data_IF_403802091066
#
_entry.id   IF_403802091066
#
_cell.length_a   1.000
_cell.length_b   1.000
_cell.length_c   1.000
_cell.angle_alpha   90.00
_cell.angle_beta   90.00
_cell.angle_gamma   90.00
#
_symmetry.space_group_name_H-M   'P 1'
#
loop_
_entity.id
_entity.type
_entity.pdbx_description
1 polymer ?
#
# COMPACT_ATOMS: atom_id res chain seq x y z
N UNK A 1 1.11 -23.70 5.85
CA UNK A 1 1.08 -24.74 6.92
C UNK A 1 -0.68 -24.78 7.00
N UNK A 2 -1.20 -25.46 6.18
CA UNK A 2 -2.51 -25.84 5.82
C UNK A 2 -2.22 -27.30 5.65
N UNK A 3 -2.11 -28.50 6.59
CA UNK A 3 -2.36 -29.97 6.55
C UNK A 3 -3.50 -30.24 7.35
N UNK A 4 -4.99 -29.01 7.46
CA UNK A 4 -5.93 -30.13 8.20
C UNK A 4 -6.67 -31.07 7.73
N UNK A 5 -6.15 -32.38 7.82
CA UNK A 5 -6.07 -33.66 7.74
C UNK A 5 -7.00 -34.01 8.37
N UNK A 6 -7.21 -33.59 9.69
CA UNK A 6 -7.96 -34.11 11.16
C UNK A 6 -9.73 -34.12 11.15
N UNK A 7 -10.52 -34.73 12.04
CA UNK A 7 -11.45 -35.21 11.46
C UNK A 7 -12.91 -33.94 11.13
N UNK A 8 -14.11 -34.12 10.50
CA UNK A 8 -15.14 -33.26 10.77
C UNK A 8 -15.21 -32.68 12.64
N UNK A 9 -15.30 -31.71 13.19
CA UNK A 9 -15.72 -31.12 14.62
C UNK A 9 -17.12 -31.10 14.36
N UNK A 10 -18.12 -31.73 15.45
CA UNK A 10 -19.69 -31.21 15.37
C UNK A 10 -19.91 -31.36 17.14
N UNK A 11 -19.90 -30.48 17.33
CA UNK A 11 -20.74 -29.94 18.70
C UNK A 11 -22.43 -30.56 18.96
N UNK A 12 -23.06 -30.29 18.04
CA UNK A 12 -24.38 -30.69 17.75
C UNK A 12 -24.98 -31.73 16.74
N UNK A 13 -26.17 -32.36 16.94
CA UNK A 13 -26.65 -33.19 15.73
C UNK A 13 -27.21 -32.28 14.62
N UNK A 14 -27.62 -31.27 14.72
CA UNK A 14 -28.52 -29.92 14.02
C UNK A 14 -27.07 -29.18 13.32
N UNK A 15 -25.69 -29.37 13.86
CA UNK A 15 -24.63 -28.59 13.02
C UNK A 15 -23.85 -29.90 11.80
N UNK A 16 -24.38 -31.06 11.52
CA UNK A 16 -24.33 -31.81 10.73
C UNK A 16 -25.31 -31.89 9.61
N UNK A 17 -24.88 -32.20 8.50
CA UNK A 17 -25.36 -31.90 7.06
C UNK A 17 -25.28 -32.79 6.22
N UNK A 18 -26.08 -34.16 6.70
CA UNK A 18 -25.69 -35.51 6.44
C UNK A 18 -26.49 -35.67 4.85
N UNK A 19 -26.03 -36.07 3.99
CA UNK A 19 -26.57 -36.20 2.75
C UNK A 19 -26.18 -38.03 1.96
N UNK A 20 -27.53 -38.66 1.92
CA UNK A 20 -27.10 -40.57 1.61
C UNK A 20 -27.91 -40.41 0.51
N UNK A 21 -27.22 -41.46 -0.65
CA UNK A 21 -27.82 -41.87 -1.72
C UNK A 21 -27.33 -43.42 -1.59
N UNK A 22 -27.76 -44.69 -2.48
CA UNK A 22 -27.66 -45.69 -2.18
C UNK A 22 -26.30 -46.21 -2.23
N UNK A 23 -25.39 -46.49 -1.40
CA UNK A 23 -23.98 -47.22 -1.58
C UNK A 23 -23.16 -45.52 -1.33
N UNK A 24 -23.79 -44.73 -1.11
CA UNK A 24 -22.30 -43.17 -0.84
C UNK A 24 -23.48 -42.65 0.37
N UNK A 25 -22.25 -42.02 1.27
CA UNK A 25 -22.63 -41.12 2.44
C UNK A 25 -21.96 -39.63 2.15
N UNK A 26 -22.21 -38.89 2.28
CA UNK A 26 -21.66 -37.41 2.39
C UNK A 26 -22.43 -36.72 3.72
N UNK A 27 -21.24 -36.30 4.67
CA UNK A 27 -21.05 -35.41 5.60
C UNK A 27 -20.73 -34.07 5.27
N UNK A 28 -21.00 -33.19 5.96
CA UNK A 28 -20.33 -31.40 5.67
C UNK A 28 -21.20 -31.03 7.25
N UNK A 29 -20.06 -30.11 7.50
CA UNK A 29 -20.52 -29.32 9.15
C UNK A 29 -21.40 -28.01 8.24
N UNK A 30 -22.60 -28.16 8.64
CA UNK A 30 -23.72 -26.48 8.89
C UNK A 30 -22.92 -25.69 8.83
N UNK A 31 -23.40 -24.45 7.58
CA UNK A 31 -22.49 -23.33 7.66
C UNK A 31 -23.07 -22.01 8.54
N UNK A 32 -22.73 -21.95 9.50
CA UNK A 32 -23.26 -20.17 9.60
C UNK A 32 -23.31 -19.51 8.83
N UNK A 33 -23.92 -18.52 9.15
CA UNK A 33 -23.71 -17.66 8.44
C UNK A 33 -22.91 -16.40 8.04
N UNK A 34 -22.53 -16.76 9.46
CA UNK A 34 -21.28 -15.32 9.27
C UNK A 34 -20.05 -16.17 8.88
N UNK A 35 -19.82 -17.41 8.10
CA UNK A 35 -19.10 -18.37 7.28
C UNK A 35 -19.13 -17.60 5.99
N UNK A 36 -20.10 -16.90 5.81
CA UNK A 36 -20.20 -16.30 3.98
C UNK A 36 -20.04 -14.81 4.20
N UNK A 37 -20.28 -13.99 5.59
CA UNK A 37 -20.17 -12.56 5.44
C UNK A 37 -18.56 -12.00 5.43
N UNK A 38 -17.36 -13.15 6.19
CA UNK A 38 -16.30 -12.31 6.46
C UNK A 38 -15.75 -12.58 5.43
N UNK A 39 -15.55 -13.79 4.54
CA UNK A 39 -14.73 -14.22 3.06
C UNK A 39 -15.13 -12.82 1.98
N UNK A 40 -16.55 -12.71 2.39
CA UNK A 40 -17.09 -11.61 1.11
C UNK A 40 -16.57 -10.21 1.68
N UNK A 41 -16.74 -9.75 3.08
CA UNK A 41 -16.17 -8.48 3.36
C UNK A 41 -14.94 -8.54 3.32
N UNK A 42 -13.63 -9.77 3.53
CA UNK A 42 -12.51 -9.45 3.49
C UNK A 42 -12.21 -9.70 1.59
N UNK A 43 -13.02 -10.06 0.31
CA UNK A 43 -12.87 -9.60 -0.35
C UNK A 43 -13.47 -8.73 -1.01
N UNK A 44 -13.71 -7.70 -0.47
CA UNK A 44 -14.51 -6.49 -1.05
C UNK A 44 -13.42 -5.37 -0.54
N UNK A 45 -12.63 -5.66 0.85
CA UNK A 45 -11.63 -4.54 1.57
C UNK A 45 -10.45 -4.78 0.27
N UNK A 46 -10.13 -6.33 -0.38
CA UNK A 46 -9.08 -6.45 -1.14
C UNK A 46 -9.74 -5.68 -2.95
N UNK A 47 -10.56 -6.02 -3.62
CA UNK A 47 -11.36 -5.70 -4.41
C UNK A 47 -10.81 -4.27 -4.12
N UNK A 48 -11.73 -3.24 -3.21
CA UNK A 48 -11.27 -1.85 -3.23
C UNK A 48 -9.80 -1.37 -3.38
N UNK A 49 -9.38 -2.17 -2.40
CA UNK A 49 -7.69 -1.54 -2.33
C UNK A 49 -7.18 -2.00 -4.05
N UNK A 50 -7.44 -2.93 -4.60
CA UNK A 50 -6.91 -3.14 -5.75
C UNK A 50 -7.07 -2.17 -6.91
N UNK A 51 -8.69 -1.86 -6.55
CA UNK A 51 -9.33 -0.77 -7.98
C UNK A 51 -8.23 0.49 -7.21
N UNK A 52 -8.08 1.14 -6.20
CA UNK A 52 -6.90 2.53 -5.92
C UNK A 52 -5.99 2.21 -6.71
N UNK A 53 -5.00 0.63 -6.72
CA UNK A 53 -3.84 0.56 -7.05
C UNK A 53 -4.18 1.36 -8.94
N UNK A 54 -5.19 0.54 -9.33
CA UNK A 54 -5.21 0.24 -10.92
C UNK A 54 -5.89 1.56 -11.27
N UNK A 55 -6.58 2.40 -10.83
CA UNK A 55 -7.31 4.07 -11.38
C UNK A 55 -6.03 4.57 -10.90
N UNK A 56 -5.00 4.51 -9.60
CA UNK A 56 -4.33 5.93 -9.38
C UNK A 56 -2.80 5.18 -10.00
N UNK A 57 -2.89 4.15 -9.85
CA UNK A 57 -1.20 4.19 -10.49
C UNK A 57 -0.96 3.53 -12.12
N UNK A 58 -1.88 2.45 -12.52
CA UNK A 58 -2.09 1.98 -13.70
C UNK A 58 -2.24 3.19 -14.83
N UNK A 59 -3.55 3.33 -14.58
CA UNK A 59 -4.42 4.73 -15.39
C UNK A 59 -3.82 5.53 -16.05
N UNK A 60 -3.39 6.52 -14.23
CA UNK A 60 -2.32 7.55 -14.42
C UNK A 60 -1.09 7.25 -15.23
N UNK A 61 -0.78 6.12 -15.38
CA UNK A 61 1.01 5.93 -16.30
C UNK A 61 0.51 5.32 -17.33
N UNK A 62 -0.63 4.95 -17.28
CA UNK A 62 -1.38 4.65 -18.68
C UNK A 62 -1.73 6.09 -19.96
N UNK A 63 -2.21 6.89 -19.19
CA UNK A 63 -2.52 8.13 -19.56
C UNK A 63 -1.15 8.87 -20.01
N UNK A 64 -0.38 8.94 -19.08
CA UNK A 64 0.76 9.81 -19.36
C UNK A 64 1.37 9.35 -20.45
N UNK A 65 1.55 7.80 -21.00
CA UNK A 65 2.38 7.20 -22.02
C UNK A 65 1.51 7.11 -22.75
N UNK A 66 0.11 7.91 -23.11
CA UNK A 66 -0.10 7.32 -24.52
C UNK A 66 -0.62 8.74 -24.60
N UNK A 67 -0.59 9.68 -24.18
CA UNK A 67 -0.26 11.04 -25.35
C UNK A 67 0.90 11.07 -26.04
N UNK A 68 0.21 11.66 -27.47
CA UNK A 68 1.09 10.66 -28.77
C UNK A 68 2.51 11.26 -28.95
N UNK A 69 3.19 11.65 -27.76
CA UNK A 69 4.58 12.21 -28.13
C UNK A 69 5.45 10.96 -26.81
N UNK A 70 4.88 9.75 -26.86
CA UNK A 70 5.45 8.93 -26.02
C UNK A 70 6.54 8.31 -26.24
N UNK A 71 8.07 8.90 -25.68
CA UNK A 71 9.26 8.77 -25.12
C UNK A 71 9.39 10.07 -24.43
N UNK A 72 8.95 10.94 -23.95
CA UNK A 72 9.66 11.94 -23.22
C UNK A 72 9.00 12.12 -21.29
N UNK A 73 9.73 12.39 -20.72
CA UNK A 73 9.11 12.19 -19.05
C UNK A 73 8.18 13.25 -19.19
N UNK A 74 8.28 14.52 -19.67
CA UNK A 74 7.33 15.64 -19.68
C UNK A 74 6.91 15.95 -20.56
N UNK A 75 6.10 16.48 -19.83
CA UNK A 75 4.07 16.70 -20.23
C UNK A 75 4.16 17.54 -21.82
N UNK A 76 3.37 17.18 -22.37
CA UNK A 76 3.58 17.48 -24.07
C UNK A 76 3.06 19.17 -24.26
N UNK A 77 3.06 19.63 -23.56
CA UNK A 77 3.40 21.27 -22.47
C UNK A 77 4.25 21.80 -22.75
N UNK A 78 5.47 20.92 -22.31
CA UNK A 78 7.26 21.40 -21.77
C UNK A 78 8.08 21.42 -22.82
N UNK A 79 8.29 22.72 -22.74
CA UNK A 79 9.70 22.79 -24.10
C UNK A 79 10.74 22.27 -24.07
N UNK A 80 11.33 22.30 -22.67
CA UNK A 80 12.83 21.47 -22.85
C UNK A 80 12.78 20.58 -21.69
N UNK A 81 13.97 19.68 -21.74
CA UNK A 81 14.40 18.37 -20.85
C UNK A 81 15.79 18.74 -20.55
N UNK A 82 15.84 18.62 -19.47
CA UNK A 82 17.48 18.88 -18.87
C UNK A 82 17.83 17.05 -17.90
N UNK A 83 18.40 16.83 -18.49
CA UNK A 83 18.91 15.16 -17.16
C UNK A 83 19.72 15.48 -16.69
N UNK A 84 19.46 15.03 -15.42
CA UNK A 84 20.46 15.25 -14.34
C UNK A 84 21.45 14.36 -14.32
N UNK A 85 22.53 14.62 -13.38
CA UNK A 85 24.07 13.45 -13.11
C UNK A 85 23.49 12.64 -12.73
N UNK A 86 22.23 12.43 -11.61
CA UNK A 86 22.01 10.87 -11.06
C UNK A 86 20.86 10.15 -12.40
N UNK A 87 20.58 10.67 -13.12
CA UNK A 87 19.31 10.25 -14.12
C UNK A 87 17.94 10.94 -14.22
N UNK A 88 17.68 11.67 -12.80
CA UNK A 88 16.29 12.37 -12.79
C UNK A 88 16.44 13.32 -14.29
N UNK A 89 15.04 14.30 -14.60
CA UNK A 89 14.74 15.03 -15.38
C UNK A 89 13.97 16.41 -14.19
N UNK A 90 14.50 17.16 -15.36
CA UNK A 90 13.83 18.72 -15.02
C UNK A 90 13.27 19.06 -16.45
N UNK A 91 11.84 19.57 -16.25
CA UNK A 91 11.25 19.83 -17.57
C UNK A 91 11.14 20.95 -17.10
N UNK A 92 11.38 22.00 -18.42
CA UNK A 92 11.07 23.01 -18.10
C UNK A 92 9.52 23.67 -18.61
N UNK A 93 8.69 24.44 -17.96
CA UNK A 93 7.09 24.76 -18.27
C UNK A 93 7.61 25.87 -19.84
N UNK A 94 6.90 25.57 -20.44
CA UNK A 94 6.80 26.52 -21.68
C UNK A 94 6.44 27.69 -21.03
N UNK A 95 5.86 28.35 -19.98
CA UNK A 95 5.64 29.56 -19.66
C UNK A 95 6.75 30.48 -19.19
N UNK A 96 7.75 30.61 -20.30
CA UNK A 96 8.52 31.53 -19.66
C UNK A 96 8.32 32.86 -19.97
N UNK A 97 7.85 33.89 -18.28
CA UNK A 97 6.58 35.10 -18.42
C UNK A 97 8.17 36.01 -18.57
N UNK A 98 8.05 36.87 -19.79
CA UNK A 98 8.69 37.63 -19.93
C UNK A 98 7.88 38.83 -19.40
N UNK A 99 8.60 39.52 -18.44
CA UNK A 99 8.31 41.26 -18.31
C UNK A 99 9.34 41.75 -18.84
N UNK A 100 8.83 43.09 -19.52
CA UNK A 100 9.29 43.98 -20.28
C UNK A 100 8.97 45.12 -18.97
N UNK A 101 9.99 46.18 -19.26
CA UNK A 101 9.31 47.56 -18.23
C UNK A 101 9.97 47.93 -16.87
N UNK A 102 10.86 47.44 -16.88
CA UNK A 102 11.38 47.77 -15.28
C UNK A 102 12.81 48.52 -15.75
N UNK A 103 13.00 50.06 -15.25
CA UNK A 103 13.68 51.07 -15.39
C UNK A 103 13.99 51.64 -13.99
N UNK A 104 15.01 52.60 -14.16
CA UNK A 104 15.57 53.83 -13.05
C UNK A 104 16.26 53.00 -12.02
N UNK A 105 17.40 52.17 -12.39
CA UNK A 105 18.16 51.14 -11.13
C UNK A 105 18.83 51.85 -10.60
N UNK A 106 18.71 51.65 -9.41
CA UNK A 106 19.63 52.39 -8.32
C UNK A 106 20.19 51.48 -6.87
N UNK A 107 21.08 51.70 -7.03
CA UNK A 107 21.96 50.44 -5.70
C UNK A 107 22.66 51.12 -5.06
N UNK A 108 22.94 50.23 -4.03
CA UNK A 108 23.38 50.56 -2.87
C UNK A 108 24.42 49.57 -2.24
N UNK A 109 25.33 49.80 -0.91
CA UNK A 109 26.11 47.84 -0.66
C UNK A 109 25.35 46.75 -0.98
N UNK A 110 24.65 46.68 0.15
CA UNK A 110 23.25 45.71 0.29
C UNK A 110 22.21 45.84 -0.40
N UNK A 111 21.43 46.74 -0.90
CA UNK A 111 20.40 47.31 -1.51
C UNK A 111 20.64 47.48 -2.88
N UNK A 112 18.97 47.45 -3.56
CA UNK A 112 19.26 47.69 -5.04
C UNK A 112 17.00 48.16 -5.03
N UNK A 113 17.40 48.94 -6.06
CA UNK A 113 15.63 49.16 -6.26
C UNK A 113 15.68 49.92 -7.83
N UNK A 114 14.44 49.35 -8.39
CA UNK A 114 14.29 49.24 -9.43
C UNK A 114 12.49 49.80 -9.68
N UNK A 115 12.33 50.56 -10.78
CA UNK A 115 10.44 50.64 -11.25
C UNK A 115 10.11 49.84 -12.16
N UNK A 116 8.96 49.04 -11.98
CA UNK A 116 8.26 47.84 -12.53
C UNK A 116 6.56 48.33 -12.52
N UNK A 117 6.23 48.11 -13.60
CA UNK A 117 5.43 48.67 -14.10
C UNK A 117 4.39 50.02 -13.21
N UNK A 118 5.44 50.87 -12.84
CA UNK A 118 4.92 52.57 -12.30
C UNK A 118 5.54 51.92 -10.85
N UNK A 119 5.35 51.05 -10.14
CA UNK A 119 5.60 50.88 -8.65
C UNK A 119 7.18 50.62 -8.65
N UNK A 120 8.16 51.29 -7.49
CA UNK A 120 9.08 51.29 -6.95
C UNK A 120 9.35 49.95 -6.26
N UNK A 121 10.21 48.88 -6.82
CA UNK A 121 10.37 47.73 -6.16
C UNK A 121 11.89 48.19 -5.30
N UNK A 122 12.05 47.95 -3.93
CA UNK A 122 13.27 47.72 -3.11
C UNK A 122 13.48 46.73 -2.43
N UNK A 123 14.58 46.33 -2.41
CA UNK A 123 15.30 45.21 -2.16
C UNK A 123 16.44 44.98 -1.54
N UNK A 124 16.65 45.02 -0.38
CA UNK A 124 17.96 44.17 0.22
C UNK A 124 18.45 42.77 -0.07
N UNK A 125 19.93 42.49 0.06
CA UNK A 125 20.51 41.51 0.03
C UNK A 125 21.41 41.22 0.52
N UNK A 126 22.10 39.69 0.82
CA UNK A 126 23.04 39.21 1.49
C UNK A 126 23.43 38.10 0.54
N UNK A 127 24.80 37.71 0.68
CA UNK A 127 25.37 36.14 0.59
C UNK A 127 25.51 35.60 1.71
N UNK A 128 24.93 34.34 2.15
CA UNK A 128 25.94 33.66 3.29
C UNK A 128 26.01 32.04 2.92
N UNK A 129 27.07 31.51 3.36
CA UNK A 129 26.91 30.11 3.10
C UNK A 129 26.76 29.56 1.96
N UNK A 130 26.73 30.52 1.05
CA UNK A 130 26.80 30.05 -0.31
C UNK A 130 25.05 30.19 -0.90
N UNK A 131 24.01 30.44 0.29
CA UNK A 131 22.67 31.17 -0.17
C UNK A 131 23.06 32.91 -0.65
N UNK A 132 21.91 33.06 -1.64
CA UNK A 132 21.24 34.24 -1.75
C UNK A 132 20.23 35.06 -1.08
N UNK A 133 20.39 35.74 -0.05
CA UNK A 133 18.96 36.19 0.42
C UNK A 133 18.73 37.30 -0.23
N UNK A 134 16.95 37.65 -0.64
CA UNK A 134 16.77 38.72 -1.17
C UNK A 134 15.61 39.23 -0.27
N UNK A 135 15.37 40.45 0.07
CA UNK A 135 14.27 40.89 0.67
C UNK A 135 12.95 41.13 -0.92
N UNK A 136 11.79 41.52 -0.20
CA UNK A 136 11.03 42.44 -0.71
C UNK A 136 10.51 43.17 0.31
N UNK A 137 10.68 44.66 0.26
CA UNK A 137 10.05 45.79 1.15
C UNK A 137 8.44 46.15 0.76
N UNK A 138 7.48 45.59 1.01
CA UNK A 138 6.33 46.00 0.87
C UNK A 138 6.05 47.33 1.82
N UNK A 139 5.88 48.37 1.45
CA UNK A 139 5.33 49.28 2.28
C UNK A 139 4.35 49.74 3.49
N UNK A 140 3.75 48.37 4.15
CA UNK A 140 3.33 48.70 5.23
C UNK A 140 3.59 47.77 6.12
N UNK A 141 4.65 46.75 5.89
CA UNK A 141 5.54 46.09 6.77
C UNK A 141 6.89 46.69 7.83
N UNK A 142 6.70 46.26 8.71
CA UNK A 142 7.23 46.58 10.26
C UNK A 142 9.04 45.58 10.02
N UNK A 143 9.07 44.94 9.26
CA UNK A 143 10.05 43.52 8.85
C UNK A 143 10.20 43.32 7.09
N UNK A 144 11.58 43.03 7.09
CA UNK A 144 11.71 42.75 5.53
C UNK A 144 11.39 40.91 5.41
N UNK A 145 10.58 41.09 4.05
CA UNK A 145 10.06 39.73 3.90
C UNK A 145 11.19 39.07 2.77
N UNK A 146 12.07 38.44 4.13
CA UNK A 146 13.53 37.23 3.04
C UNK A 146 13.07 36.57 2.39
N UNK A 147 13.37 35.68 0.98
CA UNK A 147 13.42 34.71 0.66
C UNK A 147 15.04 34.28 -0.11
N UNK A 148 15.38 32.68 -0.13
CA UNK A 148 16.76 32.42 -0.38
C UNK A 148 16.56 32.05 -2.37
N UNK A 149 17.74 32.25 -2.39
CA UNK A 149 17.49 31.75 -3.52
C UNK A 149 19.19 31.05 -3.81
N UNK A 150 19.07 30.23 -4.80
CA UNK A 150 20.55 30.11 -5.16
C UNK A 150 20.81 30.72 -6.50
N UNK A 151 22.68 31.03 -6.56
CA UNK A 151 23.05 31.53 -7.76
C UNK A 151 23.11 30.37 -8.45
N UNK A 152 23.23 30.65 -10.08
CA UNK A 152 23.48 29.80 -11.47
C UNK A 152 24.87 29.51 -10.93
N UNK A 153 25.88 30.43 -10.75
CA UNK A 153 27.63 30.06 -10.25
C UNK A 153 27.90 29.61 -8.98
N UNK A 154 26.99 29.05 -8.22
CA UNK A 154 27.43 28.16 -7.09
C UNK A 154 26.62 26.85 -7.19
N UNK A 155 26.13 26.53 -8.03
CA UNK A 155 25.55 25.41 -8.51
C UNK A 155 26.94 24.57 -9.06
N UNK A 156 27.12 23.34 -8.63
CA UNK A 156 28.13 22.41 -9.13
C UNK A 156 27.80 22.16 -11.06
N UNK A 157 28.83 21.48 -11.58
CA UNK A 157 28.49 21.20 -13.06
C UNK A 157 28.04 20.02 -13.35
N UNK A 158 27.94 19.27 -12.48
CA UNK A 158 27.29 18.38 -12.27
C UNK A 158 26.18 17.81 -11.57
N UNK A 159 25.35 18.67 -11.84
CA UNK A 159 23.44 18.83 -11.11
C UNK A 159 23.25 17.36 -11.12
N UNK A 160 22.62 16.95 -9.20
CA UNK A 160 21.73 15.82 -9.33
C UNK A 160 20.22 16.48 -8.81
N UNK A 161 20.47 17.92 -8.40
CA UNK A 161 18.96 18.02 -8.35
C UNK A 161 19.10 18.38 -7.17
N UNK A 162 19.51 17.71 -5.93
CA UNK A 162 20.20 17.85 -4.40
C UNK A 162 20.22 18.73 -4.35
N UNK A 163 20.80 19.88 -4.85
CA UNK A 163 21.61 21.41 -4.39
C UNK A 163 20.15 22.17 -4.61
N UNK A 164 19.17 21.62 -4.76
CA UNK A 164 17.94 22.46 -4.84
C UNK A 164 17.23 21.89 -3.57
N UNK A 165 17.55 20.94 -2.83
CA UNK A 165 16.46 20.53 -2.09
C UNK A 165 16.85 21.14 -0.31
N UNK A 166 16.42 22.07 -0.03
CA UNK A 166 16.22 22.50 1.39
C UNK A 166 15.48 21.89 2.11
N UNK A 167 15.63 20.65 3.05
CA UNK A 167 14.60 19.69 4.30
C UNK A 167 14.19 21.04 5.06
N UNK A 168 12.90 20.92 5.45
CA UNK A 168 12.50 21.77 6.13
C UNK A 168 13.13 22.31 7.44
N UNK A 169 13.88 21.19 8.00
CA UNK A 169 14.50 21.49 9.43
C UNK A 169 16.21 22.33 9.47
N UNK A 170 16.36 22.12 7.81
CA UNK A 170 18.05 22.57 7.40
C UNK A 170 17.87 23.77 6.30
N UNK A 171 16.72 24.60 6.56
CA UNK A 171 16.63 25.53 6.11
C UNK A 171 17.86 26.36 6.51
N UNK A 172 18.49 27.58 5.49
CA UNK A 172 19.58 28.22 5.93
C UNK A 172 19.03 29.40 7.13
N UNK A 173 19.81 29.94 8.10
CA UNK A 173 19.44 30.74 8.82
C UNK A 173 19.54 32.02 8.57
N UNK A 174 18.19 32.59 7.89
CA UNK A 174 17.89 33.81 7.57
C UNK A 174 19.07 35.16 8.26
N UNK A 175 19.33 35.79 7.62
CA UNK A 175 20.48 36.94 8.31
C UNK A 175 19.59 37.56 9.17
N UNK A 176 20.22 37.97 10.48
CA UNK A 176 19.54 39.17 11.12
C UNK A 176 18.95 40.13 10.84
N UNK A 177 18.97 40.61 9.72
CA UNK A 177 18.65 42.31 9.14
C UNK A 177 17.09 41.58 8.39
N UNK A 178 16.90 40.63 8.38
CA UNK A 178 15.38 40.16 7.81
C UNK A 178 14.15 40.27 8.86
N UNK A 179 14.82 40.95 10.28
CA UNK A 179 13.85 41.04 11.44
C UNK A 179 14.12 42.36 11.58
N UNK A 180 14.80 43.14 11.08
CA UNK A 180 14.82 44.37 11.44
C UNK A 180 13.48 45.16 10.40
N UNK A 181 13.16 46.68 10.87
CA UNK A 181 12.14 47.32 10.60
C UNK A 181 13.12 48.31 9.38
N UNK A 182 12.37 48.08 8.01
CA UNK A 182 13.11 48.72 7.18
C UNK A 182 13.00 50.39 6.98
N UNK A 183 11.78 50.55 7.50
CA UNK A 183 11.79 52.46 7.65
C UNK A 183 12.78 52.87 8.67
N UNK A 184 13.74 52.30 9.55
CA UNK A 184 14.61 52.96 10.20
C UNK A 184 16.15 52.85 9.93
N UNK A 185 16.18 52.30 8.72
CA UNK A 185 17.35 52.58 7.80
C UNK A 185 17.29 53.71 6.74
N UNK A 186 18.21 54.33 6.98
CA UNK A 186 18.53 55.37 5.89
C UNK A 186 19.46 55.04 4.69
N UNK A 187 19.18 54.79 3.48
CA UNK A 187 20.39 54.26 2.32
C UNK A 187 20.87 55.28 1.02
N UNK A 188 21.63 55.51 0.88
CA UNK A 188 21.87 56.23 -0.41
C UNK A 188 21.92 55.53 -1.54
N UNK A 189 21.48 55.89 -2.40
CA UNK A 189 21.46 54.73 -3.77
C UNK A 189 22.01 55.82 -4.58
N UNK A 190 23.06 55.44 -5.26
CA UNK A 190 23.54 55.39 -7.17
C UNK A 190 22.60 55.04 -7.96
N UNK A 191 22.67 56.36 -8.75
CA UNK A 191 21.84 55.80 -9.89
C UNK A 191 23.01 55.53 -10.95
N UNK A 192 22.35 54.68 -12.34
CA UNK A 192 23.19 54.04 -13.56
C UNK A 192 23.81 52.72 -13.00
N UNK A 193 23.47 52.14 -11.87
CA UNK A 193 23.83 51.17 -11.99
C UNK A 193 23.77 50.13 -12.32
N UNK A 194 24.36 49.06 -12.06
CA UNK A 194 23.87 47.52 -12.16
C UNK A 194 23.39 46.70 -11.05
N UNK A 195 22.14 45.75 -11.67
CA UNK A 195 21.77 44.99 -10.75
C UNK A 195 23.29 43.72 -10.06
N UNK A 196 22.88 43.49 -8.73
CA UNK A 196 23.87 42.98 -8.08
C UNK A 196 24.35 41.37 -9.10
N UNK A 197 23.32 40.77 -9.44
CA UNK A 197 23.72 39.04 -10.19
C UNK A 197 23.00 39.55 -11.70
N UNK A 198 23.25 40.67 -12.26
CA UNK A 198 22.71 41.05 -13.51
C UNK A 198 23.46 39.55 -15.01
N UNK A 199 22.69 39.13 -15.51
CA UNK A 199 22.73 38.04 -16.43
C UNK A 199 22.85 37.00 -16.24
N UNK A 200 22.77 36.49 -14.38
CA UNK A 200 22.94 35.41 -13.75
C UNK A 200 21.28 34.70 -13.95
N UNK A 201 21.19 33.80 -13.79
CA UNK A 201 19.82 33.01 -12.95
C UNK A 201 19.89 33.01 -11.94
N UNK A 202 19.01 33.53 -10.92
CA UNK A 202 18.96 33.07 -9.60
C UNK A 202 17.67 32.19 -9.51
N UNK A 203 18.29 30.93 -8.75
CA UNK A 203 16.44 30.13 -8.59
C UNK A 203 16.56 30.26 -7.13
N UNK A 204 14.57 30.43 -7.26
CA UNK A 204 13.74 29.95 -6.18
C UNK A 204 13.06 28.71 -5.75
N UNK A 205 13.42 28.01 -4.47
CA UNK A 205 12.87 26.28 -4.40
C UNK A 205 11.35 26.43 -3.50
N UNK A 206 10.54 25.91 -4.54
CA UNK A 206 8.81 25.83 -4.10
C UNK A 206 8.90 24.23 -3.26
N UNK A 207 8.73 24.31 -2.28
CA UNK A 207 8.53 22.86 -1.67
C UNK A 207 7.43 22.61 -0.77
N UNK A 208 6.57 21.89 -0.75
CA UNK A 208 5.58 21.55 -0.10
C UNK A 208 5.33 19.96 0.86
N UNK A 209 5.32 20.23 1.98
CA UNK A 209 4.96 19.14 2.97
C UNK A 209 6.57 18.10 2.97
N UNK A 210 7.90 18.95 2.87
CA UNK A 210 9.18 18.50 2.31
C UNK A 210 9.15 17.51 1.01
N UNK A 211 8.41 18.07 -0.14
CA UNK A 211 9.02 17.68 -1.38
C UNK A 211 9.10 18.78 -2.03
N UNK A 212 9.77 18.66 -2.99
CA UNK A 212 10.60 19.95 -3.67
C UNK A 212 9.38 19.78 -5.05
N UNK A 213 8.86 21.13 -5.16
CA UNK A 213 7.53 20.87 -5.86
C UNK A 213 8.22 21.57 -7.03
N UNK A 214 8.65 22.74 -7.16
CA UNK A 214 8.68 23.67 -8.50
C UNK A 214 9.94 24.22 -7.96
N UNK A 215 10.89 24.69 -8.76
CA UNK A 215 12.48 25.57 -8.67
C UNK A 215 11.81 26.66 -10.11
N UNK A 216 11.51 27.83 -9.61
CA UNK A 216 11.65 29.07 -10.25
C UNK A 216 13.04 30.17 -10.18
N UNK A 217 13.04 30.21 -11.58
CA UNK A 217 14.17 31.34 -11.77
C UNK A 217 13.88 32.43 -12.24
N UNK A 218 15.29 33.52 -12.00
CA UNK A 218 14.74 34.84 -12.55
C UNK A 218 15.72 35.32 -13.00
N UNK A 219 16.44 35.81 -14.42
CA UNK A 219 17.21 36.68 -14.97
C UNK A 219 17.10 37.68 -15.22
N UNK A 220 17.88 38.82 -15.16
CA UNK A 220 18.02 40.10 -15.23
C UNK A 220 18.76 40.28 -16.58
N UNK A 221 18.11 40.74 -18.00
CA UNK A 221 19.17 40.47 -18.90
C UNK A 221 18.93 42.07 -19.63
N UNK A 222 20.25 41.92 -20.59
CA UNK A 222 20.42 43.12 -21.54
C UNK A 222 18.67 43.60 -22.16
N UNK A 223 18.52 45.19 -22.14
CA UNK A 223 17.25 45.67 -22.85
C UNK A 223 16.02 46.09 -21.96
N UNK A 224 16.33 45.76 -20.70
CA UNK A 224 15.68 45.98 -19.45
C UNK A 224 14.80 44.80 -18.98
N UNK A 225 15.14 43.73 -19.66
CA UNK A 225 14.08 42.62 -19.19
C UNK A 225 14.17 41.78 -17.97
N UNK A 226 12.94 40.82 -17.52
CA UNK A 226 12.87 40.26 -16.50
C UNK A 226 12.91 38.72 -17.07
N UNK A 227 13.59 37.94 -17.48
CA UNK A 227 12.61 35.97 -17.96
C UNK A 227 12.93 35.33 -16.35
N UNK A 228 11.73 34.98 -16.11
CA UNK A 228 10.80 33.67 -15.26
C UNK A 228 10.48 32.71 -15.24
N UNK A 229 10.48 31.76 -14.92
CA UNK A 229 10.18 30.49 -15.57
C UNK A 229 10.15 29.57 -14.78
N UNK A 230 9.61 28.22 -14.55
CA UNK A 230 9.55 27.26 -13.93
C UNK A 230 10.04 26.11 -14.05
N UNK A 231 11.02 25.16 -13.70
CA UNK A 231 11.40 23.65 -13.79
C UNK A 231 10.51 22.81 -12.71
N UNK A 232 9.98 22.03 -13.30
CA UNK A 232 8.89 20.61 -12.01
C UNK A 232 10.34 19.64 -12.29
N UNK A 233 10.24 19.05 -10.88
CA UNK A 233 10.86 17.72 -11.38
C UNK A 233 10.39 16.66 -10.54
N UNK A 234 9.91 15.33 -12.12
CA UNK A 234 9.31 14.72 -12.10
C UNK A 234 10.28 13.25 -11.11
N UNK A 235 10.12 13.66 -9.79
CA UNK A 235 10.20 12.34 -8.93
C UNK A 235 9.46 11.20 -8.76
N UNK A 236 9.42 10.43 -10.26
CA UNK A 236 9.00 8.97 -10.38
C UNK A 236 8.93 7.91 -9.57
N UNK A 237 9.68 8.40 -8.14
CA UNK A 237 10.22 7.96 -6.93
C UNK A 237 9.00 7.37 -5.84
N UNK A 238 7.95 7.41 -6.54
CA UNK A 238 7.05 6.35 -5.75
C UNK A 238 7.66 4.72 -6.13
N UNK A 239 8.45 4.45 -4.94
CA UNK A 239 9.31 3.16 -4.54
C UNK A 239 8.55 2.19 -5.23
N UNK A 240 8.31 1.05 -5.92
CA UNK A 240 8.12 0.29 -6.91
C UNK A 240 7.06 -1.03 -5.36
N UNK A 241 8.27 -1.00 -4.88
CA UNK A 241 7.00 -1.35 -3.41
C UNK A 241 6.27 -1.00 -2.60
N UNK A 242 5.81 0.64 -2.39
CA UNK A 242 5.08 1.02 -2.28
C UNK A 242 4.14 1.18 -3.51
N UNK A 243 4.46 1.12 -4.71
CA UNK A 243 3.39 1.39 -5.91
C UNK A 243 3.15 -0.20 -5.87
N UNK A 244 3.50 -1.15 -5.45
CA UNK A 244 3.18 -2.55 -5.65
C UNK A 244 2.42 -3.01 -4.47
N UNK A 245 2.79 -2.70 -3.15
CA UNK A 245 1.82 -3.06 -1.97
C UNK A 245 0.22 -3.13 -1.84
N UNK A 246 -0.01 -1.92 -2.53
CA UNK A 246 -1.59 -1.99 -2.58
C UNK A 246 -2.26 -3.20 -3.45
N UNK A 247 -1.50 -3.35 -4.60
CA UNK A 247 -1.85 -4.62 -5.64
C UNK A 247 -1.72 -6.12 -4.71
N UNK A 248 -0.61 -6.32 -4.27
CA UNK A 248 -0.42 -7.62 -3.26
C UNK A 248 -1.43 -7.90 -2.45
N UNK A 249 -1.18 -6.75 -1.86
CA UNK A 249 -2.21 -6.98 -0.69
C UNK A 249 -3.75 -6.98 -1.25
N UNK A 250 -4.06 -5.90 -1.66
CA UNK A 250 -5.54 -6.45 -2.36
C UNK A 250 -5.85 -7.86 -3.26
N UNK A 251 -4.44 -8.09 -3.78
CA UNK A 251 -4.93 -9.61 -4.28
C UNK A 251 -4.47 -10.69 -3.58
N UNK A 252 -4.12 -10.87 -2.65
CA UNK A 252 -4.04 -11.60 -1.29
C UNK A 252 -5.10 -11.47 -0.83
N UNK A 253 -5.82 -10.33 -0.23
CA UNK A 253 -7.09 -10.40 0.24
C UNK A 253 -8.38 -11.07 -0.77
N UNK A 254 -8.12 -10.78 -1.70
CA UNK A 254 -9.20 -11.17 -3.14
C UNK A 254 -9.19 -12.85 -3.06
N UNK A 255 -7.97 -13.65 -2.82
CA UNK A 255 -7.71 -14.93 -2.90
C UNK A 255 -7.94 -15.58 -1.49
N UNK A 256 -7.68 -15.17 -0.34
CA UNK A 256 -8.09 -15.35 1.16
C UNK A 256 -9.33 -15.88 1.29
N UNK A 257 -10.20 -15.73 0.91
CA UNK A 257 -11.46 -16.13 1.07
C UNK A 257 -11.37 -17.63 0.50
N UNK A 258 -11.07 -17.43 -1.03
CA UNK A 258 -10.84 -19.22 -1.64
C UNK A 258 -10.27 -19.95 -1.15
N UNK A 259 -9.66 -19.72 -0.01
CA UNK A 259 -8.71 -20.85 0.83
C UNK A 259 -9.82 -21.45 2.25
N UNK A 260 -10.14 -20.06 2.72
CA UNK A 260 -11.02 -19.96 4.34
C UNK A 260 -12.36 -20.61 4.38
N UNK A 261 -13.17 -20.01 2.95
CA UNK A 261 -14.19 -19.86 2.80
C UNK A 261 -14.99 -21.50 2.79
N UNK A 262 -13.89 -22.54 2.59
CA UNK A 262 -14.03 -23.88 1.74
C UNK A 262 -14.48 -24.90 2.93
N UNK A 263 -15.80 -25.35 2.86
CA UNK A 263 -16.74 -26.51 3.42
C UNK A 263 -15.86 -27.53 3.36
N UNK A 264 -15.58 -28.27 4.15
CA UNK A 264 -15.29 -29.56 4.50
C UNK A 264 -16.29 -30.21 4.18
N UNK A 265 -15.96 -31.41 3.55
CA UNK A 265 -17.00 -32.30 2.74
C UNK A 265 -16.66 -33.95 2.86
N UNK A 266 -16.91 -34.58 3.54
CA UNK A 266 -16.57 -35.96 3.83
C UNK A 266 -17.15 -36.69 2.63
N UNK A 267 -16.62 -37.71 1.96
CA UNK A 267 -17.79 -38.77 1.26
C UNK A 267 -16.72 -40.36 1.41
N UNK A 268 -18.34 -40.67 1.82
CA UNK A 268 -17.96 -42.53 1.74
C UNK A 268 -18.63 -43.37 0.74
N UNK A 269 -18.15 -43.52 -0.40
CA UNK A 269 -18.55 -44.63 -1.27
C UNK A 269 -18.08 -45.92 -1.09
N UNK A 270 -19.48 -46.71 -1.06
CA UNK A 270 -19.57 -48.02 -0.11
C UNK A 270 -19.38 -48.72 -1.33
N UNK A 271 -20.00 -48.63 -2.16
CA UNK A 271 -20.02 -49.30 -3.73
C UNK A 271 -18.72 -49.71 -4.25
N UNK A 272 -18.15 -48.36 -4.43
CA UNK A 272 -16.51 -48.29 -4.71
C UNK A 272 -15.55 -48.67 -3.74
N UNK A 273 -15.68 -48.81 -2.07
CA UNK A 273 -14.41 -49.21 -1.64
C UNK A 273 -13.68 -47.79 -1.34
N UNK A 274 -14.28 -46.72 -1.23
CA UNK A 274 -13.63 -44.86 -1.44
C UNK A 274 -14.08 -44.46 -0.68
N UNK A 275 -12.57 -43.87 0.52
CA UNK A 275 -12.96 -43.16 1.10
C UNK A 275 -12.17 -41.38 0.62
N UNK A 276 -13.24 -40.21 0.65
CA UNK A 276 -12.80 -38.98 -0.09
C UNK A 276 -13.11 -38.04 1.08
N UNK A 277 -11.96 -37.56 1.68
CA UNK A 277 -11.91 -36.31 2.10
C UNK A 277 -11.52 -34.89 1.52
N UNK A 278 -12.76 -34.08 0.97
CA UNK A 278 -12.43 -33.11 -0.10
C UNK A 278 -13.61 -31.83 0.20
N UNK A 279 -13.41 -30.69 -0.65
CA UNK A 279 -14.11 -29.43 0.27
C UNK A 279 -15.14 -29.53 -1.23
N UNK A 280 -16.57 -29.16 -0.90
CA UNK A 280 -17.83 -29.26 -1.65
C UNK A 280 -17.97 -28.04 -2.39
N UNK A 281 -17.12 -26.97 -2.24
CA UNK A 281 -17.53 -26.10 -3.10
C UNK A 281 -16.39 -25.93 -4.25
N UNK A 282 -14.69 -26.66 -3.98
CA UNK A 282 -13.76 -26.71 -4.95
C UNK A 282 -13.69 -28.15 -5.25
N UNK A 283 -13.81 -29.15 -5.61
CA UNK A 283 -13.45 -30.45 -5.61
C UNK A 283 -12.26 -30.40 -6.38
N UNK A 284 -11.46 -30.22 -6.54
CA UNK A 284 -10.69 -29.86 -7.70
C UNK A 284 -8.92 -29.72 -7.02
N UNK A 285 -9.18 -28.80 -6.00
CA UNK A 285 -7.53 -28.28 -5.64
C UNK A 285 -7.26 -29.16 -4.64
N UNK A 286 -8.04 -29.92 -3.68
CA UNK A 286 -7.41 -31.15 -3.34
C UNK A 286 -8.58 -32.41 -2.60
N UNK A 287 -8.15 -33.20 -3.31
CA UNK A 287 -8.50 -34.70 -3.08
C UNK A 287 -7.91 -35.17 -1.94
N UNK A 288 -7.75 -36.04 -0.94
CA UNK A 288 -7.51 -37.13 -0.24
C UNK A 288 -8.01 -38.05 -0.58
N UNK A 289 -7.97 -38.85 -1.81
CA UNK A 289 -8.86 -40.57 -2.31
C UNK A 289 -7.99 -41.86 -1.51
N UNK A 290 -8.82 -41.99 -0.57
CA UNK A 290 -7.91 -43.33 0.32
C UNK A 290 -9.13 -44.68 -0.61
N UNK A 291 -8.52 -45.46 -1.15
CA UNK A 291 -9.35 -46.74 -0.69
C UNK A 291 -9.04 -47.06 0.48
N UNK A 292 -10.42 -47.74 0.40
CA UNK A 292 -11.18 -48.92 2.31
C UNK A 292 -11.45 -49.57 1.78
N UNK A 293 -10.86 -50.74 2.55
CA UNK A 293 -11.24 -52.03 2.28
C UNK A 293 -12.50 -52.64 3.27
N UNK A 294 -13.37 -53.71 3.05
CA UNK A 294 -14.86 -53.54 3.11
C UNK A 294 -15.11 -52.93 4.87
N UNK A 295 -15.47 -51.87 4.98
CA UNK A 295 -15.76 -50.74 5.77
C UNK A 295 -16.26 -51.74 7.44
N UNK A 296 -14.75 -51.53 8.17
CA UNK A 296 -15.08 -51.84 9.49
C UNK A 296 -15.32 -50.05 9.86
N UNK A 297 -15.95 -50.09 10.85
CA UNK A 297 -16.57 -48.38 11.28
C UNK A 297 -16.22 -48.91 12.64
N UNK A 298 -16.00 -47.72 13.55
CA UNK A 298 -15.15 -47.85 14.85
C UNK A 298 -15.65 -46.64 15.78
N UNK A 299 -16.40 -46.62 16.57
CA UNK A 299 -16.76 -45.53 17.56
C UNK A 299 -15.84 -45.64 18.91
N UNK A 300 -14.50 -44.73 18.79
CA UNK A 300 -13.88 -44.67 20.08
C UNK A 300 -13.94 -43.56 20.75
N UNK A 301 -13.96 -43.71 22.42
CA UNK A 301 -13.63 -42.76 23.25
C UNK A 301 -11.86 -42.24 23.20
N UNK A 302 -12.08 -40.89 22.59
CA UNK A 302 -10.91 -40.32 22.76
C UNK A 302 -10.56 -38.32 23.13
N UNK A 303 -9.66 -38.12 23.49
CA UNK A 303 -9.24 -36.93 24.14
C UNK A 303 -8.22 -36.33 22.96
N UNK A 304 -8.98 -34.95 22.24
CA UNK A 304 -8.18 -34.38 20.87
C UNK A 304 -7.76 -33.18 21.73
N UNK A 305 -6.86 -32.79 21.43
CA UNK A 305 -5.91 -31.40 21.72
C UNK A 305 -6.63 -30.30 20.53
N UNK A 306 -6.78 -29.27 21.05
CA UNK A 306 -7.31 -28.05 19.93
C UNK A 306 -6.50 -27.11 20.55
N UNK A 307 -5.85 -26.56 19.77
CA UNK A 307 -4.64 -25.30 19.71
C UNK A 307 -5.53 -24.28 19.14
N UNK A 308 -5.93 -23.25 20.06
CA UNK A 308 -6.63 -21.86 19.55
C UNK A 308 -5.33 -21.07 19.42
N UNK A 309 -5.26 -20.24 18.47
CA UNK A 309 -4.42 -19.64 17.89
C UNK A 309 -5.01 -18.27 18.80
N UNK A 310 -4.25 -17.50 19.51
CA UNK A 310 -4.81 -16.24 20.24
C UNK A 310 -4.52 -15.14 19.55
N UNK A 311 -5.49 -13.95 19.74
CA UNK A 311 -5.60 -12.66 18.77
C UNK A 311 -4.59 -12.07 19.44
N UNK A 312 -4.49 -10.80 18.91
CA UNK A 312 -3.44 -9.54 19.30
C UNK A 312 -3.08 -9.30 20.50
N UNK A 313 -4.55 -9.82 21.41
CA UNK A 313 -4.12 -9.76 22.64
C UNK A 313 -4.47 -10.98 24.00
N UNK A 314 -4.16 -11.65 23.11
CA UNK A 314 -4.17 -13.40 23.76
C UNK A 314 -3.23 -14.14 23.44
N UNK A 315 -2.48 -15.13 24.32
CA UNK A 315 -1.25 -16.00 23.67
C UNK A 315 -2.44 -17.44 23.56
N UNK A 316 -1.48 -17.89 22.60
CA UNK A 316 -2.04 -19.61 21.89
C UNK A 316 -2.43 -20.26 22.95
N UNK A 317 -3.30 -20.55 22.76
CA UNK A 317 -3.47 -21.74 23.92
C UNK A 317 -4.33 -23.07 23.97
N UNK A 318 -3.93 -24.25 24.22
CA UNK A 318 -4.62 -25.58 24.62
C UNK A 318 -5.19 -25.74 24.85
N UNK A 319 -6.47 -26.68 24.41
CA UNK A 319 -7.21 -27.17 25.57
C UNK A 319 -7.54 -28.70 25.00
N UNK A 320 -7.82 -29.61 26.30
CA UNK A 320 -8.18 -30.83 25.16
C UNK A 320 -9.78 -30.78 25.10
N UNK A 321 -10.23 -31.45 24.46
CA UNK A 321 -11.34 -32.11 24.41
C UNK A 321 -11.44 -33.46 24.17
N UNK A 322 -12.33 -33.93 25.23
CA UNK A 322 -12.71 -35.74 25.37
C UNK A 322 -13.98 -35.53 24.62
N UNK A 323 -14.07 -36.84 24.04
CA UNK A 323 -15.33 -37.10 23.49
C UNK A 323 -15.38 -38.46 22.57
N UNK A 324 -15.81 -38.68 21.41
CA UNK A 324 -16.00 -40.10 20.88
C UNK A 324 -15.81 -39.77 19.72
N UNK A 325 -14.98 -40.74 18.40
CA UNK A 325 -14.39 -40.05 17.69
C UNK A 325 -15.10 -41.46 16.40
N UNK A 326 -15.64 -41.53 15.15
CA UNK A 326 -15.97 -42.21 14.46
C UNK A 326 -14.42 -42.42 13.63
N UNK A 327 -14.20 -43.76 13.52
CA UNK A 327 -12.93 -43.74 12.54
C UNK A 327 -13.21 -44.90 11.68
N UNK A 328 -12.69 -45.20 10.54
CA UNK A 328 -12.62 -46.24 9.65
C UNK A 328 -11.30 -46.99 9.70
N UNK A 329 -11.21 -48.30 9.12
CA UNK A 329 -9.88 -49.17 8.98
C UNK A 329 -9.61 -48.84 7.06
N UNK A 330 -8.34 -48.58 7.47
CA UNK A 330 -8.07 -48.09 5.95
C UNK A 330 -7.35 -49.11 5.53
N UNK A 331 -7.11 -49.69 3.69
CA UNK A 331 -6.55 -50.87 3.70
C UNK A 331 -5.15 -51.21 4.08
N UNK A 332 -4.46 -50.61 4.56
CA UNK A 332 -3.43 -50.85 5.26
C UNK A 332 -3.72 -51.31 6.91
N UNK A 333 -4.84 -51.47 7.27
CA UNK A 333 -5.47 -51.72 8.47
C UNK A 333 -5.16 -50.48 9.63
N UNK A 334 -4.56 -49.39 9.50
CA UNK A 334 -4.51 -48.48 9.98
C UNK A 334 -6.32 -47.43 9.95
N UNK A 335 -6.27 -47.03 11.73
CA UNK A 335 -7.51 -46.00 11.52
C UNK A 335 -7.60 -45.29 11.10
N UNK A 336 -8.49 -44.39 10.34
CA UNK A 336 -8.63 -42.91 9.87
C UNK A 336 -9.52 -41.94 10.40
N UNK A 337 -9.19 -41.46 10.93
CA UNK A 337 -10.17 -40.52 11.92
C UNK A 337 -11.19 -39.55 10.83
N UNK A 338 -12.78 -39.57 11.05
CA UNK A 338 -13.67 -39.34 10.19
C UNK A 338 -14.50 -37.79 10.50
N UNK A 339 -14.85 -38.13 12.10
CA UNK A 339 -16.13 -37.38 12.97
C UNK A 339 -15.30 -37.22 14.46
N UNK A 340 -15.53 -36.38 14.58
CA UNK A 340 -14.98 -36.18 16.17
C UNK A 340 -16.15 -35.23 16.85
N UNK A 341 -17.15 -36.41 17.67
CA UNK A 341 -18.61 -35.60 18.51
C UNK A 341 -17.78 -35.68 19.80
N UNK A 342 -17.77 -33.92 20.04
CA UNK A 342 -17.65 -33.47 21.21
C UNK A 342 -18.37 -34.05 22.94
N UNK A 343 -18.91 -35.26 22.83
CA UNK A 343 -19.61 -35.54 23.64
C UNK A 343 -19.36 -37.11 24.45
N UNK A 344 -19.72 -37.50 25.49
CA UNK A 344 -19.19 -38.64 26.30
C UNK A 344 -20.35 -39.63 25.69
N UNK A 345 -21.44 -39.45 25.01
CA UNK A 345 -21.85 -40.96 24.21
C UNK A 345 -22.82 -39.93 23.17
N UNK A 346 -22.09 -40.61 21.81
CA UNK A 346 -22.81 -40.84 20.69
C UNK A 346 -23.45 -41.14 20.47
N UNK A 347 -23.35 -42.62 20.93
CA UNK A 347 -24.59 -43.26 20.67
C UNK A 347 -26.05 -42.79 21.30
N UNK A 348 -25.95 -42.40 22.12
CA UNK A 348 -27.05 -41.79 22.90
C UNK A 348 -27.53 -40.61 22.14
N UNK A 349 -26.49 -39.24 21.92
CA UNK A 349 -26.79 -37.70 21.52
C UNK A 349 -27.17 -37.58 19.90
N UNK A 350 -26.44 -38.60 19.28
CA UNK A 350 -26.12 -38.28 17.78
C UNK A 350 -27.04 -39.70 17.30
N UNK A 351 -28.02 -40.66 17.85
CA UNK A 351 -28.44 -41.62 17.44
C UNK A 351 -29.02 -41.86 16.08
N UNK A 352 -29.66 -40.59 15.65
CA UNK A 352 -30.18 -40.91 14.29
C UNK A 352 -29.24 -41.02 13.26
N UNK A 353 -28.19 -40.19 13.51
CA UNK A 353 -27.46 -39.88 12.36
C UNK A 353 -26.27 -40.91 12.42
N UNK A 354 -26.24 -41.60 13.64
CA UNK A 354 -25.70 -43.11 13.94
C UNK A 354 -26.80 -44.24 13.49
N UNK A 355 -28.01 -44.30 13.40
CA UNK A 355 -28.62 -45.30 12.97
C UNK A 355 -28.77 -45.26 11.30
N UNK A 356 -28.29 -43.52 10.90
CA UNK A 356 -28.69 -43.26 9.33
C UNK A 356 -27.28 -44.20 8.90
N UNK A 357 -26.35 -43.42 9.16
CA UNK A 357 -25.30 -44.35 8.57
C UNK A 357 -25.18 -45.82 8.83
N UNK A 358 -25.41 -45.93 9.64
CA UNK A 358 -25.24 -47.93 9.66
C UNK A 358 -26.80 -48.44 8.54
N UNK A 359 -27.48 -47.95 8.69
CA UNK A 359 -28.39 -48.07 7.42
C UNK A 359 -28.15 -48.29 6.11
N UNK A 360 -27.37 -46.67 5.94
CA UNK A 360 -27.14 -46.64 4.47
C UNK A 360 -25.37 -47.37 4.15
N UNK A 361 -24.52 -47.89 5.04
CA UNK A 361 -24.06 -48.71 5.10
C UNK A 361 -24.15 -50.32 4.73
N UNK A 362 -25.27 -50.36 5.38
CA UNK A 362 -24.89 -51.86 5.97
C UNK A 362 -24.08 -52.25 7.06
N UNK A 363 -23.16 -51.79 7.89
CA UNK A 363 -22.68 -51.78 8.96
C UNK A 363 -22.95 -51.25 10.10
N UNK A 364 -22.79 -52.11 11.28
CA UNK A 364 -22.84 -51.81 12.55
C UNK A 364 -21.88 -51.30 13.26
N UNK A 365 -21.43 -49.68 13.73
CA UNK A 365 -20.56 -49.73 14.28
C UNK A 365 -19.64 -50.53 15.67
N UNK A 366 -18.43 -51.12 15.71
CA UNK A 366 -17.62 -51.91 16.59
C UNK A 366 -17.05 -51.45 17.57
N UNK A 367 -17.59 -51.46 19.03
CA UNK A 367 -17.02 -50.84 19.73
C UNK A 367 -15.47 -51.65 20.07
N UNK A 368 -14.50 -51.08 19.56
CA UNK A 368 -13.37 -51.09 20.32
C UNK A 368 -13.22 -51.12 22.26
N UNK A 369 -13.75 -51.49 22.64
CA UNK A 369 -13.68 -52.30 23.94
C UNK A 369 -12.62 -53.27 23.99
N UNK A 370 -11.42 -52.76 24.43
CA UNK A 370 -10.30 -53.55 24.87
C UNK A 370 -9.10 -53.57 23.51
N UNK A 371 -8.07 -53.02 24.13
CA UNK A 371 -6.60 -53.23 24.69
C UNK A 371 -5.99 -52.54 25.34
N UNK A 372 -5.48 -53.15 26.49
CA UNK A 372 -4.89 -52.20 27.28
C UNK A 372 -3.77 -51.01 27.10
#
# INVERSE_FOLDING_TARGET
>A
MFRDKGPLWIYEEEDLVFNASPGVVRFSAKRHFFSFLIPLVVFLIGAMMFSLFFQNYVVYNYEKMMDEDGDEPCWPEWEDRIILTNGTYMCKSEWNTYREGYSNYMTSDNHYKFKEYGETYEHRWSEQDGYLFISYIPSDRDHYECYVYIRESNLPENLTGDEFWFYYWERPNFPDWCDEDPRTVDIEYISNSSIPFYGERIFKVHETQGELWSIEFEQFTEDDRIISGYYYIDEFEGGLVEALFPAVLGFGLMIGPIFFGRKKEIVIDINNSVFTKQFASTPHLAKSKILAKPFEMYLIHTTKTIHHAGDENSSSYTTEASGMELSIAGDDGNLIDVIFFRTQDARRDFKQTLEKIEFVTGKTFENSSNET
#
